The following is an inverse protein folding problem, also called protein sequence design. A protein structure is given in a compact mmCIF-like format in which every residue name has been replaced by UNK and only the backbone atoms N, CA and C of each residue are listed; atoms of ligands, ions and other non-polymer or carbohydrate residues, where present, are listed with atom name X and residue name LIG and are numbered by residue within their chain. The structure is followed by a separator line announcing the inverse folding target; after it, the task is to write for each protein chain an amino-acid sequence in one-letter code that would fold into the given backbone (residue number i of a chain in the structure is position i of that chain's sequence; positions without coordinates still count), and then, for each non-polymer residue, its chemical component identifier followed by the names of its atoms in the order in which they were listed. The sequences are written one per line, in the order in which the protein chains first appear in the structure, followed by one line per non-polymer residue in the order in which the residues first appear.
data_IF_017838315982
#
_entry.id   IF_017838315982
#
_cell.length_a   1.000
_cell.length_b   1.000
_cell.length_c   1.000
_cell.angle_alpha   90.00
_cell.angle_beta   90.00
_cell.angle_gamma   90.00
#
_symmetry.space_group_name_H-M   'P 1'
#
loop_
_entity.id
_entity.type
_entity.pdbx_description
1 polymer ?
#
# COMPACT_ATOMS: atom_id res chain seq x y z
N UNK A 1 -21.14 0.48 27.09
CA UNK A 1 -20.65 -1.17 26.32
C UNK A 1 -19.87 -1.18 26.95
N UNK A 2 -19.80 -2.77 27.86
CA UNK A 2 -18.99 -3.02 29.02
C UNK A 2 -18.10 -3.80 27.74
N UNK A 3 -16.64 -3.76 28.11
CA UNK A 3 -15.74 -4.59 27.48
C UNK A 3 -14.34 -4.89 28.38
N UNK A 4 -13.57 -5.82 28.75
CA UNK A 4 -12.39 -5.66 29.27
C UNK A 4 -11.37 -5.70 28.39
N UNK A 5 -10.24 -4.43 28.80
CA UNK A 5 -9.29 -4.09 27.83
C UNK A 5 -8.10 -4.56 28.96
N UNK A 6 -7.21 -4.95 27.96
CA UNK A 6 -6.01 -5.90 28.12
C UNK A 6 -4.60 -4.66 28.69
N UNK A 7 -4.11 -4.52 29.14
CA UNK A 7 -3.01 -3.34 29.65
C UNK A 7 -1.96 -3.46 29.98
N UNK A 8 -1.68 -4.53 29.67
CA UNK A 8 -0.51 -5.24 30.10
C UNK A 8 0.15 -6.18 29.05
N UNK A 9 1.91 -6.22 28.99
CA UNK A 9 2.22 -7.02 27.93
C UNK A 9 2.42 -8.71 28.20
N UNK A 10 2.28 -8.55 30.20
CA UNK A 10 2.32 -10.27 31.02
C UNK A 10 0.85 -10.52 30.62
N UNK A 11 -0.30 -10.00 30.65
CA UNK A 11 -1.81 -10.37 29.93
C UNK A 11 -1.71 -10.61 28.95
N UNK A 12 -1.10 -9.79 28.60
CA UNK A 12 -1.32 -10.64 26.91
C UNK A 12 -0.71 -11.70 26.38
N UNK A 13 0.46 -11.87 26.65
CA UNK A 13 1.19 -13.25 26.64
C UNK A 13 1.07 -14.41 27.37
N UNK A 14 -0.13 -14.26 28.64
CA UNK A 14 -0.38 -15.23 29.02
C UNK A 14 -1.95 -15.49 28.48
N UNK A 15 -2.69 -14.71 27.63
CA UNK A 15 -3.73 -15.10 26.68
C UNK A 15 -3.18 -15.77 25.17
N UNK A 16 -2.13 -15.44 24.88
CA UNK A 16 -1.75 -15.42 23.48
C UNK A 16 -0.72 -17.09 23.25
N UNK A 17 -0.06 -17.18 24.62
CA UNK A 17 0.70 -18.20 24.53
C UNK A 17 2.03 -17.34 23.95
N UNK A 18 2.85 -18.91 24.39
CA UNK A 18 4.64 -18.54 23.84
C UNK A 18 5.44 -18.24 22.19
N UNK A 19 6.00 -17.58 22.09
CA UNK A 19 6.53 -16.67 20.89
C UNK A 19 6.49 -17.76 19.93
N UNK A 20 6.37 -18.36 18.77
CA UNK A 20 6.41 -19.24 17.85
C UNK A 20 8.09 -18.54 17.50
N UNK A 21 9.53 -19.03 17.53
CA UNK A 21 10.31 -18.35 17.40
C UNK A 21 11.00 -18.76 15.65
N UNK A 22 10.25 -19.59 15.38
CA UNK A 22 10.48 -19.91 13.45
C UNK A 22 9.76 -18.54 12.79
N UNK A 23 8.63 -18.39 13.64
CA UNK A 23 8.06 -17.29 12.69
C UNK A 23 8.33 -16.04 13.09
N UNK A 24 9.22 -15.97 14.15
CA UNK A 24 9.74 -14.59 14.40
C UNK A 24 11.32 -14.65 13.52
N UNK A 25 11.89 -15.50 13.64
CA UNK A 25 12.92 -15.62 12.71
C UNK A 25 13.46 -15.08 11.27
N UNK A 26 12.09 -15.58 11.11
CA UNK A 26 11.92 -15.39 9.28
C UNK A 26 12.39 -14.06 8.80
N UNK A 27 12.21 -12.77 9.49
CA UNK A 27 12.72 -11.16 9.10
C UNK A 27 13.61 -11.56 9.08
N UNK A 28 14.47 -10.72 7.96
CA UNK A 28 15.65 -10.62 7.57
C UNK A 28 15.54 -8.91 7.06
N UNK A 29 16.61 -8.30 7.37
CA UNK A 29 17.21 -7.08 6.58
C UNK A 29 17.40 -7.18 5.18
N UNK A 30 17.17 -8.38 4.42
CA UNK A 30 18.05 -8.99 2.93
C UNK A 30 17.09 -9.00 2.35
N UNK A 31 16.66 -8.45 1.20
CA UNK A 31 15.83 -9.12 -0.05
C UNK A 31 16.57 -10.29 -0.38
N UNK A 32 15.69 -11.16 -0.50
CA UNK A 32 16.42 -12.40 -1.24
C UNK A 32 15.62 -12.69 -2.72
N UNK A 33 15.81 -13.81 -3.16
CA UNK A 33 15.65 -13.91 -4.61
C UNK A 33 14.27 -13.99 -4.76
N UNK A 34 13.65 -14.63 -3.36
CA UNK A 34 11.83 -15.02 -3.32
C UNK A 34 11.25 -13.53 -3.02
N UNK A 35 11.99 -12.77 -1.85
CA UNK A 35 11.37 -11.46 -1.74
C UNK A 35 11.30 -10.29 -3.16
N UNK A 36 12.66 -10.41 -3.78
CA UNK A 36 12.75 -9.97 -5.12
C UNK A 36 11.39 -10.33 -5.79
N UNK A 37 11.73 -11.60 -6.38
CA UNK A 37 10.36 -11.98 -7.08
C UNK A 37 9.07 -11.76 -6.54
N UNK A 38 8.71 -11.62 -5.35
CA UNK A 38 7.26 -11.45 -5.24
C UNK A 38 7.34 -10.03 -5.39
N UNK A 39 8.26 -8.56 -4.91
CA UNK A 39 8.13 -7.59 -5.16
C UNK A 39 7.79 -7.71 -6.85
N UNK A 40 8.80 -7.80 -7.53
CA UNK A 40 8.40 -7.94 -9.29
C UNK A 40 7.29 -8.40 -9.40
N UNK A 41 6.42 -9.26 -9.07
CA UNK A 41 5.02 -10.01 -9.41
C UNK A 41 4.08 -9.05 -9.01
N UNK A 42 4.37 -8.26 -8.15
CA UNK A 42 3.26 -7.19 -7.47
C UNK A 42 2.70 -6.38 -7.72
N UNK A 43 1.77 -6.13 -8.46
CA UNK A 43 0.90 -4.76 -8.81
C UNK A 43 0.20 -3.83 -7.84
N UNK A 44 0.49 -4.18 -6.41
CA UNK A 44 -0.28 -3.67 -5.23
C UNK A 44 0.24 -3.66 -4.13
N UNK A 45 0.67 -2.58 -3.56
CA UNK A 45 1.03 -2.32 -2.35
C UNK A 45 0.33 -1.54 -1.56
N UNK A 46 0.17 -1.45 0.00
CA UNK A 46 0.01 -0.58 1.08
C UNK A 46 1.08 -0.39 1.51
N UNK A 47 1.21 1.16 2.19
CA UNK A 47 2.38 1.63 2.39
C UNK A 47 1.52 2.52 4.08
N UNK A 48 2.03 1.91 5.03
CA UNK A 48 1.87 2.46 6.18
C UNK A 48 2.71 3.53 6.85
N UNK A 49 2.55 4.51 7.32
CA UNK A 49 3.61 5.67 8.13
C UNK A 49 2.22 6.28 9.24
N UNK A 50 3.51 6.70 10.05
CA UNK A 50 2.70 7.45 10.99
C UNK A 50 3.70 8.56 11.16
N UNK A 51 2.92 9.89 11.69
CA UNK A 51 3.33 11.11 11.75
C UNK A 51 4.09 11.10 13.36
N UNK A 52 4.93 12.19 13.63
CA UNK A 52 5.25 12.26 15.31
C UNK A 52 5.14 12.07 16.31
N UNK A 53 3.67 12.57 16.53
CA UNK A 53 2.48 12.22 17.58
C UNK A 53 1.76 11.00 17.83
N UNK A 54 1.98 9.98 16.58
CA UNK A 54 1.18 8.99 16.45
C UNK A 54 0.28 8.65 15.58
N UNK A 55 -0.38 10.01 14.87
CA UNK A 55 -1.34 9.84 13.53
C UNK A 55 -0.84 8.81 12.59
N UNK A 56 -1.78 7.40 12.51
CA UNK A 56 -1.45 6.73 11.37
C UNK A 56 -1.98 7.15 9.85
N UNK A 57 -1.51 6.50 8.82
CA UNK A 57 -1.66 6.78 7.32
C UNK A 57 -1.74 5.31 6.92
N UNK A 58 -2.14 5.09 5.95
CA UNK A 58 -2.38 3.87 5.17
C UNK A 58 -2.86 4.25 3.41
N UNK A 59 -1.72 4.14 2.80
CA UNK A 59 -2.12 4.56 1.56
C UNK A 59 -1.76 3.21 0.48
N UNK A 60 -2.65 3.14 -0.13
CA UNK A 60 -2.50 2.23 -1.25
C UNK A 60 -1.74 2.68 -2.73
N UNK A 61 -1.25 1.63 -3.40
CA UNK A 61 -0.43 2.00 -4.53
C UNK A 61 -0.82 0.90 -5.37
N UNK A 62 -0.98 1.04 -6.84
CA UNK A 62 -1.27 0.14 -8.34
C UNK A 62 -0.71 0.75 -9.20
N UNK A 63 0.13 -0.05 -9.76
CA UNK A 63 0.35 0.14 -10.98
C UNK A 63 0.80 -1.50 -11.56
N UNK A 64 0.69 -1.58 -13.19
CA UNK A 64 1.40 -2.80 -13.19
C UNK A 64 3.01 -3.62 -12.53
N UNK A 65 2.37 -5.01 -12.58
CA UNK A 65 3.75 -5.69 -11.31
C UNK A 65 4.78 -5.00 -11.98
N UNK A 66 5.67 -4.63 -11.15
CA UNK A 66 7.19 -4.42 -11.26
C UNK A 66 7.51 -2.89 -11.38
N UNK A 67 6.58 -2.40 -10.66
CA UNK A 67 6.27 -0.80 -10.46
C UNK A 67 7.36 -0.71 -9.22
N UNK A 68 7.54 -1.13 -8.36
CA UNK A 68 8.36 -1.05 -6.72
C UNK A 68 9.28 -1.73 -7.38
N UNK A 69 10.85 -0.80 -7.66
CA UNK A 69 11.65 -1.35 -7.74
C UNK A 69 12.50 -1.45 -7.09
N UNK A 70 13.35 -2.94 -6.74
CA UNK A 70 14.04 -3.00 -5.81
C UNK A 70 15.83 -2.76 -6.33
N UNK A 71 16.43 -1.63 -5.95
CA UNK A 71 17.70 -1.05 -6.15
C UNK A 71 18.81 -2.52 -5.94
N UNK A 72 18.78 -2.51 -4.45
CA UNK A 72 19.62 -3.29 -4.26
C UNK A 72 18.86 -4.12 -3.33
N UNK A 73 19.68 -5.27 -2.56
CA UNK A 73 19.65 -6.53 -1.58
C UNK A 73 18.92 -5.79 -0.33
N UNK A 74 18.84 -4.32 -0.03
CA UNK A 74 18.52 -3.78 1.25
C UNK A 74 17.42 -2.19 0.89
N UNK A 75 17.60 -2.24 -0.70
CA UNK A 75 16.79 -1.04 -1.15
C UNK A 75 15.67 -1.18 -1.97
N UNK A 76 14.66 -0.57 -1.75
CA UNK A 76 13.40 -0.28 -2.64
C UNK A 76 12.73 0.76 -3.07
N UNK A 77 12.44 1.00 -4.11
CA UNK A 77 11.86 2.29 -4.45
C UNK A 77 10.78 2.59 -5.13
N UNK A 78 9.54 3.50 -4.41
CA UNK A 78 8.04 3.13 -4.96
C UNK A 78 7.57 4.41 -5.71
N UNK A 79 7.15 4.49 -7.08
CA UNK A 79 7.36 5.95 -7.84
C UNK A 79 5.61 6.29 -6.99
N UNK A 80 6.05 7.84 -6.82
CA UNK A 80 4.44 8.35 -6.56
C UNK A 80 3.41 8.54 -7.88
N UNK A 81 2.34 8.40 -7.92
CA UNK A 81 1.63 8.07 -8.69
C UNK A 81 0.25 9.60 -8.62
N UNK A 82 -0.04 10.21 -9.48
CA UNK A 82 -1.23 10.96 -9.77
C UNK A 82 -2.28 10.25 -8.60
N UNK A 83 -2.87 11.05 -7.93
CA UNK A 83 -4.20 10.74 -7.22
C UNK A 83 -4.78 11.46 -6.57
N UNK A 84 -5.26 11.50 -5.21
CA UNK A 84 -6.27 12.51 -4.35
C UNK A 84 -5.29 13.56 -3.67
N UNK A 85 -4.04 13.85 -4.61
CA UNK A 85 -3.14 14.83 -4.20
C UNK A 85 -2.94 14.67 -2.52
N UNK A 86 -3.85 14.00 -1.74
CA UNK A 86 -3.47 14.14 0.10
C UNK A 86 -1.77 13.81 0.08
N UNK A 87 -1.01 14.13 0.71
CA UNK A 87 0.19 14.17 1.11
C UNK A 87 0.65 13.93 2.14
N UNK A 88 -0.50 12.93 2.92
CA UNK A 88 -0.39 12.41 4.22
C UNK A 88 0.94 11.64 4.85
N UNK A 89 1.37 10.41 3.51
CA UNK A 89 1.88 9.56 3.89
C UNK A 89 3.26 10.25 3.81
N UNK A 90 3.78 11.60 2.51
CA UNK A 90 4.83 12.25 2.50
C UNK A 90 5.31 12.96 3.71
N UNK A 91 4.21 13.67 4.07
CA UNK A 91 4.57 14.63 5.60
C UNK A 91 4.61 13.91 6.58
N UNK A 92 4.35 12.24 6.87
CA UNK A 92 4.87 11.61 7.97
C UNK A 92 5.88 11.70 7.35
N UNK A 93 6.63 10.99 6.57
CA UNK A 93 8.19 10.18 6.04
C UNK A 93 9.25 11.74 6.39
N UNK A 94 8.71 12.77 5.71
CA UNK A 94 9.46 13.79 5.96
C UNK A 94 9.35 14.19 7.47
N UNK A 95 8.90 13.74 8.66
CA UNK A 95 8.98 13.72 10.23
C UNK A 95 9.40 12.31 10.97
N UNK A 96 8.87 11.66 10.35
CA UNK A 96 8.61 10.02 11.02
C UNK A 96 9.40 8.99 9.39
N UNK A 97 10.51 9.12 9.13
CA UNK A 97 10.63 8.15 8.16
C UNK A 97 10.65 6.57 8.22
N UNK A 98 9.90 6.18 9.78
CA UNK A 98 9.09 4.67 9.41
C UNK A 98 8.19 4.26 8.45
N UNK A 99 8.04 3.16 7.91
CA UNK A 99 7.28 2.83 7.35
C UNK A 99 7.00 0.82 6.68
N UNK A 100 6.11 0.50 6.94
CA UNK A 100 5.54 -0.20 6.51
C UNK A 100 5.33 -0.85 5.33
N UNK A 101 5.00 -1.75 4.44
CA UNK A 101 4.50 -1.71 3.18
C UNK A 101 4.07 -3.57 3.24
N UNK A 102 3.27 -3.70 2.48
CA UNK A 102 2.56 -4.97 2.26
C UNK A 102 2.32 -5.16 1.33
N UNK A 103 3.32 -5.95 0.31
CA UNK A 103 2.94 -6.70 -1.39
C UNK A 103 1.66 -7.67 -1.39
N UNK A 104 0.62 -6.93 -2.25
CA UNK A 104 -0.20 -8.12 -2.78
C UNK A 104 0.17 -8.67 -4.16
N UNK A 105 0.06 -10.17 -4.31
CA UNK A 105 -0.38 -10.67 -5.49
C UNK A 105 -2.01 -11.08 -5.70
N UNK A 106 -2.90 -10.41 -6.47
CA UNK A 106 -4.10 -11.07 -6.48
C UNK A 106 -4.28 -12.42 -7.20
N UNK A 107 -5.20 -13.63 -5.89
CA UNK A 107 -4.92 -14.55 -6.59
C UNK A 107 -3.62 -15.42 -5.75
N UNK A 108 -3.11 -14.69 -5.01
CA UNK A 108 -2.03 -15.53 -4.10
C UNK A 108 -2.34 -15.08 -2.55
N UNK A 109 -2.67 -16.32 -1.64
CA UNK A 109 -2.90 -15.99 -0.37
C UNK A 109 -2.02 -15.74 0.65
N UNK A 110 -0.78 -15.79 -0.17
CA UNK A 110 0.42 -15.02 1.10
C UNK A 110 0.69 -14.04 0.79
N UNK A 111 1.17 -13.30 1.34
CA UNK A 111 1.71 -11.49 1.44
C UNK A 111 3.33 -11.36 1.75
N UNK A 112 3.91 -10.65 1.37
CA UNK A 112 5.46 -10.25 1.88
C UNK A 112 5.09 -8.62 2.64
N UNK A 113 5.82 -8.41 3.67
CA UNK A 113 5.67 -7.88 4.21
C UNK A 113 7.32 -7.45 4.36
N UNK A 114 7.16 -5.88 4.38
CA UNK A 114 8.36 -5.32 4.49
C UNK A 114 8.50 -3.99 5.41
N UNK A 115 9.25 -3.82 6.45
CA UNK A 115 9.44 -2.40 6.98
C UNK A 115 10.88 -1.54 6.65
N UNK A 116 10.74 -0.65 6.65
CA UNK A 116 11.94 -0.10 7.10
C UNK A 116 11.89 1.33 7.22
N UNK A 117 12.94 2.57 6.62
CA UNK A 117 13.52 3.69 6.61
C UNK A 117 13.02 4.60 5.08
N UNK A 118 12.24 5.38 5.41
CA UNK A 118 11.63 5.94 3.79
C UNK A 118 12.55 7.49 3.52
N UNK A 119 12.64 7.46 2.79
CA UNK A 119 13.08 9.13 2.25
C UNK A 119 12.12 9.48 1.04
N UNK A 120 11.97 10.79 0.54
CA UNK A 120 11.42 10.90 -0.01
C UNK A 120 12.89 11.63 -1.65
N UNK A 121 13.04 10.53 -2.71
CA UNK A 121 13.58 11.36 -3.59
C UNK A 121 12.77 12.15 -5.30
N UNK A 122 13.34 13.15 -5.60
CA UNK A 122 12.90 14.02 -6.80
C UNK A 122 13.79 13.71 -8.03
N UNK A 123 14.66 13.03 -7.67
CA UNK A 123 15.47 12.62 -9.40
C UNK A 123 16.46 11.41 -8.73
N UNK A 124 16.62 10.47 -9.39
CA UNK A 124 17.86 9.70 -8.93
C UNK A 124 18.36 8.97 -11.00
N UNK A 125 19.25 8.00 -11.42
CA UNK A 125 19.21 7.38 -12.14
C UNK A 125 18.24 6.30 -12.52
N UNK A 126 17.15 5.80 -11.53
CA UNK A 126 16.36 4.84 -11.57
C UNK A 126 14.96 5.09 -11.92
N UNK A 127 15.04 6.41 -12.10
CA UNK A 127 13.54 7.31 -12.67
C UNK A 127 12.68 6.90 -13.75
N UNK A 128 14.17 6.68 -14.57
CA UNK A 128 13.55 6.64 -15.90
C UNK A 128 13.09 4.81 -16.43
N UNK A 129 13.36 3.85 -15.01
CA UNK A 129 12.65 2.33 -15.18
C UNK A 129 11.64 2.87 -14.59
N UNK A 130 10.92 3.79 -14.17
CA UNK A 130 9.98 3.72 -13.36
C UNK A 130 9.06 4.42 -14.60
N UNK A 131 8.84 4.54 -15.67
CA UNK A 131 8.11 5.14 -17.04
C UNK A 131 6.99 4.18 -17.13
N UNK A 132 5.74 5.08 -16.39
CA UNK A 132 4.61 3.95 -17.10
C UNK A 132 3.63 4.77 -18.29
N UNK A 133 3.13 4.08 -19.57
CA UNK A 133 2.81 4.63 -20.31
C UNK A 133 3.30 6.23 -20.45
N UNK A 134 4.28 6.34 -20.65
CA UNK A 134 5.32 7.67 -21.07
C UNK A 134 5.24 8.69 -19.76
N UNK A 135 4.80 7.85 -18.40
CA UNK A 135 4.35 9.09 -17.18
C UNK A 135 5.55 8.80 -16.53
N UNK A 136 6.41 9.69 -16.73
CA UNK A 136 7.69 9.72 -15.82
C UNK A 136 7.31 9.81 -14.06
N UNK A 137 7.59 9.32 -12.94
CA UNK A 137 6.89 10.07 -11.22
C UNK A 137 8.10 11.22 -11.42
N UNK A 138 7.51 12.26 -10.64
CA UNK A 138 8.09 13.24 -10.16
C UNK A 138 8.64 13.62 -8.76
N UNK A 139 8.26 12.31 -8.10
CA UNK A 139 8.53 11.59 -6.36
C UNK A 139 8.51 10.31 -6.42
N UNK A 140 10.14 9.80 -5.97
CA UNK A 140 9.96 8.31 -5.25
C UNK A 140 10.05 8.45 -3.68
N UNK A 141 9.32 7.36 -3.38
CA UNK A 141 9.84 6.70 -1.87
C UNK A 141 10.59 5.65 -2.18
N UNK A 142 11.48 5.90 -1.51
CA UNK A 142 13.00 5.43 -1.53
C UNK A 142 13.05 4.75 0.07
N UNK A 143 12.88 3.30 0.20
CA UNK A 143 13.31 2.70 1.36
C UNK A 143 14.40 1.57 1.87
N UNK A 144 15.15 1.86 2.53
CA UNK A 144 15.90 1.13 3.37
C UNK A 144 15.25 0.25 3.98
N UNK A 145 15.33 -1.35 4.04
CA UNK A 145 14.83 -2.27 4.88
C UNK A 145 15.62 -2.70 5.69
N UNK A 146 14.60 -2.52 6.54
CA UNK A 146 15.13 -3.28 7.91
C UNK A 146 14.64 -4.84 8.30
N UNK A 147 13.44 -4.92 7.61
CA UNK A 147 12.56 -6.34 7.74
C UNK A 147 11.97 -6.57 6.47
N UNK A 148 11.89 -7.83 6.23
CA UNK A 148 11.10 -8.34 5.03
C UNK A 148 10.77 -9.71 6.05
N UNK A 149 9.72 -10.53 5.36
CA UNK A 149 9.11 -11.61 5.47
C UNK A 149 7.47 -11.55 4.95
N UNK A 150 7.36 -12.74 4.78
CA UNK A 150 5.98 -13.62 4.50
C UNK A 150 4.69 -13.56 5.30
N UNK A 151 4.08 -12.97 5.43
CA UNK A 151 2.75 -13.42 6.20
C UNK A 151 2.04 -15.02 5.39
N UNK A 152 1.17 -15.24 6.58
CA UNK A 152 0.60 -16.81 6.11
C UNK A 152 -0.85 -16.85 5.77
N UNK A 153 -1.15 -16.99 4.61
CA UNK A 153 -2.69 -17.14 3.64
C UNK A 153 -3.95 -17.19 4.47
N UNK A 154 -4.22 -17.00 5.83
CA UNK A 154 -5.35 -17.69 6.44
C UNK A 154 -6.45 -16.70 6.88
N UNK A 155 -5.40 -15.33 6.92
CA UNK A 155 -6.28 -14.33 7.03
C UNK A 155 -7.52 -14.13 5.27
N UNK A 156 -6.39 -14.78 4.26
CA UNK A 156 -7.03 -14.59 2.94
C UNK A 156 -7.99 -16.15 2.70
N UNK A 157 -7.63 -16.73 3.14
CA UNK A 157 -9.04 -17.97 3.04
C UNK A 157 -10.20 -17.73 3.83
N UNK A 158 -9.75 -17.30 5.01
CA UNK A 158 -11.15 -16.82 5.81
C UNK A 158 -12.23 -16.17 4.54
N UNK A 159 -11.59 -15.01 4.63
CA UNK A 159 -12.52 -13.51 3.58
C UNK A 159 -12.74 -14.43 2.67
N UNK A 160 -12.07 -15.51 2.10
CA UNK A 160 -12.61 -15.77 1.00
C UNK A 160 -11.67 -14.62 -0.14
N UNK A 161 -11.05 -13.63 -0.09
CA UNK A 161 -10.51 -12.43 -0.76
C UNK A 161 -10.47 -12.77 -1.91
N UNK A 162 -9.77 -14.16 -2.31
CA UNK A 162 -9.47 -14.43 -4.09
C UNK A 162 -10.11 -15.84 -4.77
N UNK A 163 -11.51 -15.02 -4.61
CA UNK A 163 -12.45 -16.34 -5.04
C UNK A 163 -13.68 -15.36 -5.28
N UNK A 164 -13.75 -14.76 -6.55
CA UNK A 164 -14.86 -14.37 -7.27
C UNK A 164 -16.56 -14.49 -6.68
N UNK A 165 -16.72 -16.03 -7.06
CA UNK A 165 -18.18 -16.05 -6.94
C UNK A 165 -18.67 -15.62 -5.09
N UNK A 166 -17.32 -15.66 -4.06
CA UNK A 166 -18.15 -15.07 -3.40
C UNK A 166 -18.01 -13.29 -2.76
N UNK A 167 -17.82 -12.44 -4.20
CA UNK A 167 -17.91 -10.84 -4.15
C UNK A 167 -19.34 -10.52 -4.27
N UNK A 168 -19.87 -9.28 -3.31
CA UNK A 168 -20.71 -8.75 -3.41
C UNK A 168 -20.80 -7.14 -3.61
N UNK A 169 -20.01 -6.96 -4.74
CA UNK A 169 -19.74 -5.21 -4.64
C UNK A 169 -20.57 -4.33 -4.63
N UNK A 170 -22.29 -4.94 -4.53
CA UNK A 170 -23.33 -3.79 -3.79
C UNK A 170 -23.73 -3.75 -2.39
N UNK A 171 -23.12 -4.85 -1.84
CA UNK A 171 -23.19 -4.86 -0.45
C UNK A 171 -23.51 -3.57 0.51
N UNK A 172 -22.41 -2.29 -0.17
CA UNK A 172 -22.45 -0.83 0.45
C UNK A 172 -22.98 -0.11 -0.82
N UNK A 173 -22.92 0.92 -0.56
CA UNK A 173 -23.70 2.41 -1.22
C UNK A 173 -22.38 2.44 -2.72
N UNK A 174 -23.18 2.72 -3.44
CA UNK A 174 -21.57 2.83 -4.91
C UNK A 174 -20.87 4.44 -4.22
N UNK A 175 -19.58 4.18 -4.82
CA UNK A 175 -18.69 5.60 -4.78
C UNK A 175 -19.42 6.84 -4.87
N UNK A 176 -20.41 7.00 -5.74
CA UNK A 176 -21.11 8.26 -6.65
C UNK A 176 -21.89 8.25 -5.18
N UNK A 177 -22.80 8.11 -4.60
CA UNK A 177 -23.65 7.74 -3.29
C UNK A 177 -22.96 8.42 -2.24
N UNK A 178 -22.13 7.67 -1.80
CA UNK A 178 -20.91 7.91 -0.51
C UNK A 178 -20.80 9.15 -0.74
N UNK A 179 -20.30 9.28 -2.02
CA UNK A 179 -19.44 10.87 -2.37
C UNK A 179 -20.64 11.98 -2.02
N UNK A 180 -21.82 12.04 -2.51
CA UNK A 180 -22.57 12.58 -2.24
C UNK A 180 -22.90 13.16 -1.03
N UNK A 181 -23.47 12.17 -0.05
CA UNK A 181 -23.19 12.26 1.46
C UNK A 181 -22.42 12.31 2.28
N UNK A 182 -21.13 12.79 1.81
CA UNK A 182 -19.87 12.88 2.65
C UNK A 182 -18.92 13.93 2.67
N UNK A 183 -18.83 14.04 1.19
CA UNK A 183 -17.73 15.12 0.41
C UNK A 183 -17.98 16.12 -0.60
N UNK A 184 -19.10 15.46 -1.23
CA UNK A 184 -19.92 16.57 -2.36
C UNK A 184 -21.45 16.74 -2.39
N UNK A 185 -21.79 16.79 -1.11
CA UNK A 185 -22.88 17.37 -0.71
C UNK A 185 -24.33 17.90 -1.75
N UNK A 186 -23.51 19.32 -1.95
CA UNK A 186 -24.20 19.98 -3.25
C UNK A 186 -24.25 19.44 -4.68
N UNK A 187 -23.81 18.37 -4.59
CA UNK A 187 -23.21 17.83 -6.22
C UNK A 187 -24.74 16.67 -6.34
N UNK A 188 -25.07 16.42 -7.84
CA UNK A 188 -25.96 15.59 -8.11
C UNK A 188 -25.46 14.32 -8.36
N UNK A 189 -26.55 13.03 -8.00
CA UNK A 189 -25.65 12.14 -7.95
C UNK A 189 -25.02 11.29 -9.36
N UNK A 190 -25.85 11.83 -9.97
CA UNK A 190 -26.37 11.83 -11.70
C UNK A 190 -24.45 12.28 -12.20
N UNK A 191 -24.12 13.50 -11.86
CA UNK A 191 -22.65 14.12 -12.18
C UNK A 191 -22.02 13.09 -11.51
N UNK A 192 -21.68 12.63 -9.89
CA UNK A 192 -21.03 11.81 -9.39
C UNK A 192 -20.90 10.54 -10.09
N UNK A 193 -21.68 10.04 -10.48
CA UNK A 193 -22.08 8.99 -11.28
C UNK A 193 -21.09 8.37 -12.71
N UNK A 194 -21.03 10.29 -13.29
CA UNK A 194 -20.54 10.01 -14.40
C UNK A 194 -18.94 10.33 -14.07
N UNK A 195 -19.04 10.74 -13.09
CA UNK A 195 -17.38 11.17 -12.38
C UNK A 195 -16.90 9.72 -11.97
N UNK A 196 -17.07 9.32 -11.40
CA UNK A 196 -16.44 7.69 -11.00
C UNK A 196 -16.91 6.70 -11.63
N UNK A 197 -17.81 6.81 -12.76
CA UNK A 197 -17.64 5.84 -13.87
C UNK A 197 -16.68 5.66 -14.65
N UNK A 198 -16.69 5.30 -16.03
CA UNK A 198 -15.51 5.28 -16.94
C UNK A 198 -14.45 5.70 -17.55
N UNK A 199 -15.19 7.23 -17.06
CA UNK A 199 -14.04 8.47 -17.06
C UNK A 199 -13.10 8.75 -16.25
N UNK A 200 -13.33 7.92 -14.76
CA UNK A 200 -12.69 7.65 -13.47
C UNK A 200 -11.05 7.06 -13.94
N UNK A 201 -11.19 5.94 -14.98
CA UNK A 201 -9.95 5.11 -15.56
C UNK A 201 -9.09 5.85 -16.15
N UNK A 202 -9.86 7.11 -17.36
CA UNK A 202 -8.76 7.52 -18.03
C UNK A 202 -8.09 8.45 -17.10
N UNK A 203 -8.24 8.61 -16.40
CA UNK A 203 -7.13 9.50 -15.35
C UNK A 203 -6.18 9.11 -14.60
N UNK A 204 -5.96 7.72 -14.29
CA UNK A 204 -5.13 6.70 -14.08
C UNK A 204 -3.82 6.97 -14.53
N UNK A 205 -3.27 7.44 -15.93
CA UNK A 205 -2.32 7.89 -16.37
C UNK A 205 -2.58 9.19 -17.24
N UNK A 206 -2.97 10.45 -17.06
CA UNK A 206 -2.78 11.65 -17.94
C UNK A 206 -2.30 11.50 -19.20
N UNK A 207 -2.44 12.10 -19.88
CA UNK A 207 -2.09 11.90 -21.51
C UNK A 207 -0.51 13.12 -20.89
N UNK A 208 0.31 12.51 -21.29
CA UNK A 208 1.86 13.45 -21.29
C UNK A 208 1.64 14.42 -22.64
N UNK A 209 1.02 15.45 -22.08
CA UNK A 209 0.74 16.66 -22.98
C UNK A 209 1.61 17.49 -22.74
N UNK A 210 2.38 17.51 -24.37
CA UNK A 210 3.72 17.96 -24.33
C UNK A 210 4.16 19.31 -23.74
N UNK A 211 5.37 19.11 -23.44
CA UNK A 211 6.07 20.26 -22.78
C UNK A 211 6.17 21.33 -24.18
N UNK A 212 5.86 22.10 -24.20
CA UNK A 212 5.99 23.72 -24.71
C UNK A 212 6.84 24.73 -23.72
#
# INVERSE_FOLDING_TARGET
MEYEEVTSEEELRELVGPVNSVVFAKASPVLRENEKAWIGGSPFCLIASASQDGTCDVSPRGDPPGFVHVLDDRTLAVPDRPGNRRLDTWRNVLRNPRVGLIFLIPGRGDTLRVNGRARLVRSAPFFDDMVVRGNRPKLALVVSVEEAYFHCAKSFMRARLWDPDSWDPDAVPSRARIARDTEWTEASLESLERRYGAEYEKHLYPDSGGGS
#
